data_IF_022071698594
#
_entry.id   IF_022071698594
#
_cell.length_a   1.000
_cell.length_b   1.000
_cell.length_c   1.000
_cell.angle_alpha   90.00
_cell.angle_beta   90.00
_cell.angle_gamma   90.00
#
_symmetry.space_group_name_H-M   'P 1'
#
loop_
_entity.id
_entity.type
_entity.pdbx_description
1 polymer ?
#
# COMPACT_ATOMS: atom_id res chain seq x y z
N UNK A 1 -47.58 -29.37 -27.15
CA UNK A 1 -46.40 -30.35 -26.29
C UNK A 1 -45.03 -29.24 -26.86
N UNK A 2 -44.93 -27.77 -26.05
CA UNK A 2 -43.68 -26.90 -26.32
C UNK A 2 -42.56 -27.21 -25.54
N UNK A 3 -41.37 -27.11 -26.33
CA UNK A 3 -40.05 -27.69 -26.00
C UNK A 3 -39.50 -26.80 -25.39
N UNK A 4 -39.79 -27.09 -23.81
CA UNK A 4 -39.07 -26.53 -23.13
C UNK A 4 -37.58 -25.64 -22.89
N UNK A 5 -36.80 -26.26 -23.55
CA UNK A 5 -35.14 -25.82 -24.20
C UNK A 5 -35.41 -24.53 -25.26
N UNK A 6 -36.43 -24.20 -25.53
CA UNK A 6 -36.87 -22.83 -26.08
C UNK A 6 -35.93 -22.02 -25.59
N UNK A 7 -34.44 -21.37 -25.55
CA UNK A 7 -33.97 -19.74 -25.10
C UNK A 7 -35.06 -19.16 -26.07
N UNK A 8 -34.89 -17.99 -24.89
CA UNK A 8 -36.10 -16.91 -25.70
C UNK A 8 -35.71 -16.68 -26.93
N UNK A 9 -36.51 -16.26 -28.03
CA UNK A 9 -36.14 -15.92 -29.21
C UNK A 9 -35.36 -14.23 -29.05
N UNK A 10 -34.12 -14.51 -29.47
CA UNK A 10 -33.67 -13.47 -29.60
C UNK A 10 -34.13 -12.16 -30.41
N UNK A 11 -35.18 -11.91 -30.13
CA UNK A 11 -35.79 -10.36 -30.50
C UNK A 11 -35.03 -9.15 -30.78
N UNK A 12 -34.56 -9.48 -31.91
CA UNK A 12 -33.20 -8.52 -32.39
C UNK A 12 -34.55 -7.26 -32.32
N UNK A 13 -34.31 -6.72 -31.46
CA UNK A 13 -34.83 -4.94 -31.71
C UNK A 13 -34.35 -4.34 -32.27
N UNK A 14 -34.43 -3.93 -34.16
CA UNK A 14 -33.70 -2.96 -34.41
C UNK A 14 -33.55 -1.71 -33.37
N UNK A 15 -31.81 -1.42 -32.89
CA UNK A 15 -31.59 -0.48 -32.34
C UNK A 15 -31.47 1.05 -33.38
N UNK A 16 -32.18 1.92 -32.98
CA UNK A 16 -31.73 2.91 -33.81
C UNK A 16 -30.94 3.76 -34.42
N UNK A 17 -30.75 3.62 -35.36
CA UNK A 17 -28.48 4.47 -35.83
C UNK A 17 -28.19 5.24 -34.85
N UNK A 18 -29.03 5.46 -34.16
CA UNK A 18 -28.63 6.71 -33.29
C UNK A 18 -28.42 6.02 -32.10
N UNK A 19 -28.77 5.05 -31.30
CA UNK A 19 -28.58 4.18 -30.20
C UNK A 19 -27.31 3.87 -30.19
N UNK A 20 -27.23 3.16 -31.51
CA UNK A 20 -26.29 2.39 -31.92
C UNK A 20 -24.96 3.26 -31.74
N UNK A 21 -24.86 4.58 -32.37
CA UNK A 21 -23.50 5.62 -32.22
C UNK A 21 -23.67 5.67 -30.74
N UNK A 22 -24.69 5.95 -30.10
CA UNK A 22 -24.20 6.53 -28.57
C UNK A 22 -23.52 5.16 -27.87
N UNK A 23 -24.00 4.32 -28.19
CA UNK A 23 -23.30 3.09 -27.15
C UNK A 23 -21.93 2.39 -27.75
N UNK A 24 -21.87 3.20 -29.91
CA UNK A 24 -20.20 2.67 -29.70
C UNK A 24 -18.91 4.12 -29.03
N UNK A 25 -19.86 5.08 -29.10
CA UNK A 25 -19.20 6.52 -28.59
C UNK A 25 -19.10 6.13 -26.59
N UNK A 26 -20.05 5.59 -26.20
CA UNK A 26 -20.05 5.60 -24.63
C UNK A 26 -18.86 4.28 -24.45
N UNK A 27 -18.60 3.05 -25.63
CA UNK A 27 -17.80 2.07 -25.29
C UNK A 27 -16.58 2.35 -25.47
N UNK A 28 -16.22 3.29 -26.93
CA UNK A 28 -14.79 4.05 -27.19
C UNK A 28 -14.57 4.71 -25.65
N UNK A 29 -15.46 5.68 -25.42
CA UNK A 29 -15.31 6.09 -24.12
C UNK A 29 -14.31 5.31 -22.65
N UNK A 30 -15.05 3.94 -22.86
CA UNK A 30 -15.01 3.27 -21.50
C UNK A 30 -13.47 2.06 -21.98
N UNK A 31 -13.46 1.52 -23.05
CA UNK A 31 -12.35 0.95 -23.40
C UNK A 31 -11.14 1.43 -24.15
N UNK A 32 -11.22 2.85 -24.44
CA UNK A 32 -10.05 3.57 -24.89
C UNK A 32 -9.89 3.44 -23.97
N UNK A 33 -8.27 2.72 -22.85
CA UNK A 33 -7.68 3.55 -22.10
C UNK A 33 -7.13 4.60 -23.02
N UNK A 34 -7.08 6.06 -22.47
CA UNK A 34 -6.33 7.14 -23.27
C UNK A 34 -4.71 6.29 -23.19
N UNK A 35 -4.60 6.29 -24.87
CA UNK A 35 -3.36 5.96 -24.67
C UNK A 35 -2.17 6.71 -23.93
N UNK A 36 -2.10 7.65 -23.47
CA UNK A 36 -1.44 8.47 -22.41
C UNK A 36 -1.18 7.79 -21.03
N UNK A 37 -1.98 6.59 -20.76
CA UNK A 37 -2.54 5.90 -19.67
C UNK A 37 -1.57 4.40 -19.86
N UNK A 38 -0.99 3.93 -21.11
CA UNK A 38 -0.78 2.89 -21.48
C UNK A 38 1.34 2.88 -21.41
N UNK A 39 2.02 2.85 -20.55
CA UNK A 39 2.88 2.66 -19.89
C UNK A 39 3.79 1.73 -20.89
N UNK A 40 4.74 2.67 -21.86
CA UNK A 40 5.26 1.81 -22.39
C UNK A 40 5.84 1.04 -21.84
N UNK A 41 6.46 -0.08 -21.84
CA UNK A 41 6.89 -1.50 -22.02
C UNK A 41 8.84 -1.26 -21.27
N UNK A 42 9.37 -0.25 -21.98
CA UNK A 42 10.61 0.21 -21.29
C UNK A 42 10.78 1.17 -19.71
N UNK A 43 9.12 2.18 -20.02
CA UNK A 43 9.16 2.85 -18.82
C UNK A 43 8.41 2.06 -17.93
N UNK A 44 8.00 0.56 -17.66
CA UNK A 44 7.35 -0.50 -16.57
C UNK A 44 8.38 -0.74 -15.96
N UNK A 45 9.48 -1.05 -16.68
CA UNK A 45 10.96 -1.73 -16.50
C UNK A 45 11.56 -0.36 -15.43
N UNK A 46 11.43 0.66 -15.50
CA UNK A 46 12.27 1.99 -14.81
C UNK A 46 10.98 2.02 -13.72
N UNK A 47 9.97 2.56 -13.69
CA UNK A 47 9.17 2.46 -12.46
C UNK A 47 9.16 1.10 -11.49
N UNK A 48 9.00 0.16 -12.03
CA UNK A 48 9.42 -1.27 -11.08
C UNK A 48 10.81 -1.27 -10.14
N UNK A 49 12.10 -0.76 -11.25
CA UNK A 49 13.27 -0.22 -10.58
C UNK A 49 13.32 1.00 -9.58
N UNK A 50 12.47 2.26 -9.66
CA UNK A 50 12.31 3.09 -8.61
C UNK A 50 11.88 2.55 -7.80
N UNK A 51 10.82 1.71 -7.49
CA UNK A 51 9.92 1.62 -6.23
C UNK A 51 10.98 0.61 -5.58
N UNK A 52 11.82 -0.66 -6.20
CA UNK A 52 12.79 -1.68 -5.72
C UNK A 52 13.71 -0.63 -4.98
N UNK A 53 13.80 1.13 -5.43
CA UNK A 53 14.94 1.42 -5.12
C UNK A 53 15.01 2.02 -3.46
N UNK A 54 13.54 2.79 -3.68
CA UNK A 54 12.62 3.79 -3.23
C UNK A 54 12.86 2.92 -1.65
N UNK A 55 12.07 1.39 -1.89
CA UNK A 55 12.70 0.69 -0.67
C UNK A 55 13.89 0.61 -0.52
N UNK A 56 15.07 -0.09 -0.96
CA UNK A 56 15.91 -0.41 -0.59
C UNK A 56 16.62 1.11 0.13
N UNK A 57 16.54 2.62 -0.59
CA UNK A 57 16.46 3.66 -0.04
C UNK A 57 16.34 3.62 1.33
N UNK A 58 15.01 3.31 1.75
CA UNK A 58 14.02 3.50 3.01
C UNK A 58 14.78 2.41 4.06
N UNK A 59 15.26 1.31 3.64
CA UNK A 59 15.61 0.51 4.67
C UNK A 59 16.89 1.08 5.18
N UNK A 60 17.90 1.15 4.19
CA UNK A 60 19.76 1.94 4.35
C UNK A 60 19.13 3.29 5.35
N UNK A 61 17.94 4.13 5.47
CA UNK A 61 18.19 4.74 6.01
C UNK A 61 17.56 5.10 7.57
N UNK A 62 16.36 3.68 7.80
CA UNK A 62 16.18 3.19 8.92
C UNK A 62 17.19 2.10 9.29
N UNK A 63 17.94 1.83 8.67
CA UNK A 63 19.32 1.29 9.56
C UNK A 63 20.31 2.40 9.61
N UNK A 64 20.26 3.09 9.52
CA UNK A 64 21.74 4.27 9.27
C UNK A 64 20.91 4.97 10.92
N UNK A 65 19.65 5.48 10.72
CA UNK A 65 18.87 5.95 12.01
C UNK A 65 19.24 5.08 13.14
N UNK A 66 19.56 3.41 12.71
CA UNK A 66 19.01 2.69 14.36
C UNK A 66 20.90 2.54 14.80
N UNK A 67 21.85 2.35 13.37
CA UNK A 67 23.24 2.14 13.59
C UNK A 67 24.03 3.21 13.61
N UNK A 68 23.66 4.06 13.02
CA UNK A 68 24.85 5.18 12.82
C UNK A 68 25.42 5.88 14.64
N UNK A 69 26.52 6.17 14.12
CA UNK A 69 26.93 6.43 15.37
C UNK A 69 27.34 7.68 15.57
N UNK A 70 26.94 8.71 14.57
CA UNK A 70 26.45 10.59 14.45
C UNK A 70 24.97 10.46 14.91
N UNK A 71 25.17 11.38 15.50
CA UNK A 71 23.88 12.39 15.73
C UNK A 71 23.23 12.63 14.53
N UNK A 72 21.85 12.56 13.96
CA UNK A 72 21.12 12.83 12.88
C UNK A 72 19.76 13.57 13.44
N UNK A 73 18.80 14.22 12.32
CA UNK A 73 17.67 14.47 12.62
C UNK A 73 16.78 13.87 13.79
N UNK A 74 16.92 12.43 13.18
CA UNK A 74 15.97 10.94 13.78
C UNK A 74 16.92 10.83 15.14
N UNK A 75 17.78 11.66 15.74
CA UNK A 75 18.47 11.09 16.85
C UNK A 75 17.46 11.41 18.23
N UNK A 76 16.50 12.64 18.19
CA UNK A 76 15.75 12.85 19.58
C UNK A 76 14.38 11.67 19.57
N UNK A 77 14.46 11.29 18.18
CA UNK A 77 13.09 10.37 18.39
C UNK A 77 13.76 8.98 19.16
N UNK A 78 15.11 8.20 18.23
CA UNK A 78 15.69 7.19 18.98
C UNK A 78 15.87 7.08 20.20
N UNK A 79 16.56 8.53 20.99
CA UNK A 79 16.57 8.48 22.57
C UNK A 79 15.04 8.58 23.33
N UNK A 80 13.82 8.75 22.86
CA UNK A 80 12.85 9.21 23.25
C UNK A 80 12.30 7.45 23.21
N UNK A 81 12.46 6.73 22.11
CA UNK A 81 12.25 5.36 21.73
C UNK A 81 12.63 4.29 22.79
N UNK A 82 14.06 4.36 23.03
CA UNK A 82 14.79 3.83 23.59
C UNK A 82 14.64 3.97 25.18
N UNK A 83 14.19 5.39 25.51
CA UNK A 83 14.28 5.25 26.94
C UNK A 83 12.47 4.65 27.09
N UNK A 84 11.53 4.62 26.33
CA UNK A 84 10.33 4.22 26.22
C UNK A 84 10.47 2.79 26.58
N UNK A 85 11.11 2.69 25.48
CA UNK A 85 11.57 0.88 25.69
C UNK A 85 12.18 0.39 27.37
N UNK A 86 13.57 0.86 27.36
CA UNK A 86 14.04 0.68 28.74
C UNK A 86 13.21 0.80 29.94
N UNK A 87 12.29 2.13 30.07
CA UNK A 87 10.91 1.77 31.40
C UNK A 87 10.41 1.27 31.12
N UNK A 88 10.15 0.40 30.07
CA UNK A 88 8.98 -0.67 29.87
C UNK A 88 9.49 -2.48 30.26
N UNK A 89 10.79 -2.14 30.12
CA UNK A 89 11.62 -3.81 30.43
C UNK A 89 11.83 -3.18 31.87
N UNK A 90 12.63 -2.10 32.33
CA UNK A 90 13.13 -2.20 33.71
C UNK A 90 12.83 -1.36 34.48
N UNK A 91 12.20 -2.10 35.96
CA UNK A 91 11.47 -1.62 37.18
C UNK A 91 11.50 -0.01 37.23
N UNK A 92 10.68 0.50 37.37
CA UNK A 92 10.78 1.90 37.60
C UNK A 92 10.99 2.17 39.30
N UNK A 93 12.21 3.08 39.26
CA UNK A 93 12.42 3.15 41.50
C UNK A 93 11.32 2.64 42.55
N UNK A 94 10.30 3.26 41.60
CA UNK A 94 9.09 2.88 42.62
C UNK A 94 8.91 1.39 42.68
N UNK A 95 9.19 0.57 41.56
CA UNK A 95 8.55 -1.24 41.44
C UNK A 95 10.28 -1.75 42.54
N UNK A 96 11.51 -1.03 42.20
CA UNK A 96 12.48 -1.58 42.76
C UNK A 96 12.27 -1.55 44.18
N UNK A 97 11.81 -0.19 44.85
CA UNK A 97 11.36 0.19 46.16
C UNK A 97 10.44 -0.82 46.85
N UNK A 98 9.12 -1.22 45.98
CA UNK A 98 8.48 -2.40 46.20
C UNK A 98 8.91 -3.74 46.44
N UNK A 99 9.64 -3.63 45.72
CA UNK A 99 10.51 -5.09 45.59
C UNK A 99 11.20 -5.40 46.85
N UNK A 100 12.24 -4.15 46.92
CA UNK A 100 12.59 -4.68 48.45
C UNK A 100 12.11 -4.40 49.80
N UNK A 101 10.72 -3.88 49.64
CA UNK A 101 10.26 -4.08 51.25
C UNK A 101 9.63 -5.35 51.19
N UNK A 102 9.40 -5.70 50.02
CA UNK A 102 8.61 -7.01 49.91
C UNK A 102 9.99 -8.15 49.79
N UNK A 103 11.25 -8.10 50.00
CA UNK A 103 12.45 -8.82 50.47
C UNK A 103 12.80 -9.67 49.05
N UNK A 104 12.33 -9.05 47.67
CA UNK A 104 13.02 -9.93 46.72
C UNK A 104 14.01 -9.43 46.07
N UNK A 105 14.54 -8.76 46.71
CA UNK A 105 15.64 -7.97 45.69
C UNK A 105 17.13 -7.85 47.02
#
# INVERSE_FOLDING_TARGET
MDNPNQSPRNDYVPISEERRKFLEDKYKRRNLAPESLIIRPGLRKLHIATIVAAIGIGGYFALFADFGEKETCFTPIRKYYRRKVDNFWSLSEEEKQQLKEQGRL
#
